data_IF_075862753138
#
_entry.id   IF_075862753138
#
_cell.length_a   1.000
_cell.length_b   1.000
_cell.length_c   1.000
_cell.angle_alpha   90.00
_cell.angle_beta   90.00
_cell.angle_gamma   90.00
#
_symmetry.space_group_name_H-M   'P 1'
#
loop_
_entity.id
_entity.type
_entity.pdbx_description
1 polymer ?
#
# COMPACT_ATOMS: atom_id res chain seq x y z
N UNK A 1 15.65 23.30 11.36
CA UNK A 1 16.19 22.61 10.13
C UNK A 1 15.31 21.66 9.20
N UNK A 2 14.17 21.40 9.84
CA UNK A 2 13.39 20.60 9.30
C UNK A 2 12.43 21.65 7.69
N UNK A 3 11.50 23.14 8.30
CA UNK A 3 11.34 23.43 7.58
C UNK A 3 11.59 23.92 6.03
N UNK A 4 13.40 24.44 6.08
CA UNK A 4 14.25 25.03 4.80
C UNK A 4 14.15 23.75 3.67
N UNK A 5 14.07 22.28 4.23
CA UNK A 5 14.42 21.23 3.99
C UNK A 5 13.38 20.84 3.01
N UNK A 6 11.83 20.82 3.74
CA UNK A 6 10.63 20.86 3.26
C UNK A 6 10.76 22.04 2.17
N UNK A 7 10.95 23.10 2.29
CA UNK A 7 10.61 24.45 1.49
C UNK A 7 11.59 24.06 0.24
N UNK A 8 12.86 23.52 0.35
CA UNK A 8 13.79 23.01 -1.18
C UNK A 8 12.83 21.84 -1.51
N UNK A 9 12.44 20.89 -0.91
CA UNK A 9 12.09 19.96 -1.47
C UNK A 9 11.10 20.29 -2.72
N UNK A 10 9.94 20.94 -2.17
CA UNK A 10 9.15 21.96 -2.93
C UNK A 10 9.69 22.73 -3.70
N UNK A 11 10.47 23.41 -3.64
CA UNK A 11 11.24 24.01 -4.41
C UNK A 11 11.40 23.58 -6.12
N UNK A 12 12.04 22.69 -5.66
CA UNK A 12 12.60 21.13 -6.91
C UNK A 12 11.16 21.03 -7.27
N UNK A 13 10.29 20.33 -6.75
CA UNK A 13 9.08 19.62 -7.44
C UNK A 13 8.12 20.72 -8.17
N UNK A 14 8.75 22.39 -7.42
CA UNK A 14 7.48 23.25 -8.60
C UNK A 14 8.80 23.75 -9.97
N UNK A 15 10.15 23.84 -9.41
CA UNK A 15 11.18 23.87 -10.57
C UNK A 15 10.43 23.66 -12.05
N UNK A 16 10.89 21.60 -11.25
CA UNK A 16 10.67 20.63 -12.09
C UNK A 16 9.41 20.58 -13.32
N UNK A 17 7.87 21.14 -12.10
CA UNK A 17 6.58 20.95 -13.35
C UNK A 17 6.85 22.50 -14.27
N UNK A 18 7.62 23.45 -13.51
CA UNK A 18 7.05 24.72 -14.71
C UNK A 18 7.85 24.98 -15.44
N UNK A 19 9.39 24.47 -15.29
CA UNK A 19 9.66 24.16 -16.61
C UNK A 19 10.21 22.73 -17.38
N UNK A 20 9.44 22.46 -18.51
CA UNK A 20 9.97 21.84 -19.59
C UNK A 20 11.30 20.91 -19.98
N UNK A 21 12.35 22.17 -19.87
CA UNK A 21 13.36 22.07 -20.49
C UNK A 21 14.45 21.72 -18.74
N UNK A 22 13.73 21.72 -17.76
CA UNK A 22 15.12 21.41 -16.60
C UNK A 22 15.80 20.20 -16.43
N UNK A 23 17.09 20.33 -16.48
CA UNK A 23 17.99 19.19 -15.90
C UNK A 23 17.17 18.29 -15.20
N UNK A 24 16.48 16.82 -15.37
CA UNK A 24 15.56 16.42 -14.54
C UNK A 24 16.94 15.76 -13.35
N UNK A 25 18.15 15.10 -14.55
CA UNK A 25 19.22 14.42 -13.95
C UNK A 25 20.15 15.26 -12.76
N UNK A 26 19.99 16.49 -12.74
CA UNK A 26 20.67 17.57 -11.76
C UNK A 26 19.30 17.81 -10.96
N UNK A 27 18.49 18.08 -10.99
CA UNK A 27 17.15 18.46 -10.03
C UNK A 27 16.85 16.88 -9.22
N UNK A 28 16.76 15.49 -9.69
CA UNK A 28 16.98 14.52 -9.19
C UNK A 28 18.11 14.24 -8.28
N UNK A 29 19.13 14.48 -8.54
CA UNK A 29 20.82 14.60 -7.37
C UNK A 29 20.38 15.49 -6.19
N UNK A 30 19.80 16.90 -6.70
CA UNK A 30 19.34 17.58 -5.54
C UNK A 30 18.30 17.49 -4.42
N UNK A 31 17.22 16.41 -5.28
CA UNK A 31 15.93 15.97 -4.49
C UNK A 31 16.86 15.08 -3.69
N UNK A 32 17.67 13.85 -4.24
CA UNK A 32 18.62 13.07 -3.39
C UNK A 32 18.97 13.47 -2.01
N UNK A 33 19.67 14.42 -2.46
CA UNK A 33 20.46 14.96 -1.28
C UNK A 33 20.04 16.00 0.01
N UNK A 34 18.75 16.76 -0.68
CA UNK A 34 17.98 17.19 0.30
C UNK A 34 16.65 15.68 1.07
N UNK A 35 16.71 14.89 0.29
CA UNK A 35 16.03 13.73 0.64
C UNK A 35 16.45 13.00 1.81
N UNK A 36 17.40 12.61 2.13
CA UNK A 36 18.59 11.96 2.86
C UNK A 36 18.66 12.74 4.36
N UNK A 37 17.96 14.23 4.38
CA UNK A 37 17.94 15.09 5.59
C UNK A 37 16.93 15.21 5.98
N UNK A 38 15.52 14.84 5.76
CA UNK A 38 14.17 14.50 5.65
C UNK A 38 13.77 13.61 5.71
N UNK A 39 13.01 13.14 6.77
CA UNK A 39 12.15 11.80 6.71
C UNK A 39 10.77 11.75 5.77
N UNK A 40 10.66 10.31 5.98
CA UNK A 40 9.62 10.10 4.80
C UNK A 40 7.98 10.82 5.57
N UNK A 41 7.85 11.07 6.51
CA UNK A 41 6.58 12.26 7.03
C UNK A 41 6.73 13.66 6.60
N UNK A 42 7.64 14.14 6.45
CA UNK A 42 8.03 15.29 5.90
C UNK A 42 8.32 15.86 4.27
N UNK A 43 8.45 14.36 3.48
CA UNK A 43 8.51 14.42 2.35
C UNK A 43 6.97 14.19 1.87
N UNK A 44 6.36 13.17 2.44
CA UNK A 44 4.70 13.26 2.35
C UNK A 44 4.29 14.55 2.70
N UNK A 45 4.41 14.97 3.40
CA UNK A 45 3.66 16.71 3.86
C UNK A 45 3.79 17.35 2.23
N UNK A 46 5.55 17.37 2.22
CA UNK A 46 5.87 18.58 1.25
C UNK A 46 4.81 18.52 -0.24
N UNK A 47 4.75 16.91 -0.25
CA UNK A 47 4.17 16.54 -1.67
C UNK A 47 2.64 16.72 -1.38
N UNK A 48 2.08 17.13 -0.53
CA UNK A 48 0.50 17.10 -0.03
C UNK A 48 0.81 18.70 -0.20
N UNK A 49 1.58 19.65 0.17
CA UNK A 49 0.95 21.40 0.21
C UNK A 49 1.16 21.45 -1.55
N UNK A 50 2.67 20.74 -2.50
CA UNK A 50 2.62 21.01 -3.75
C UNK A 50 1.29 20.89 -4.30
N UNK A 51 0.05 19.87 -4.46
CA UNK A 51 -0.91 19.25 -4.80
C UNK A 51 -1.61 20.48 -4.25
N UNK A 52 -1.49 20.73 -3.22
CA UNK A 52 -3.14 21.57 -2.98
C UNK A 52 -2.41 23.07 -3.62
N UNK A 53 -1.44 23.50 -3.92
CA UNK A 53 -1.09 24.50 -4.96
C UNK A 53 -1.32 24.36 -6.18
N UNK A 54 -1.61 23.26 -6.69
CA UNK A 54 -2.37 23.30 -8.05
C UNK A 54 -1.25 22.19 -9.16
N UNK A 55 0.23 21.68 -8.62
CA UNK A 55 1.00 20.76 -9.45
C UNK A 55 0.54 19.04 -9.49
N UNK A 56 0.40 18.85 -10.47
CA UNK A 56 -0.31 17.78 -10.91
C UNK A 56 0.60 16.28 -10.37
N UNK A 57 -0.38 15.43 -9.86
CA UNK A 57 0.09 14.23 -8.79
C UNK A 57 1.09 13.74 -9.48
N UNK A 58 0.79 13.13 -11.17
CA UNK A 58 1.97 12.84 -12.42
C UNK A 58 3.33 13.01 -12.51
N UNK A 59 3.68 14.55 -11.74
CA UNK A 59 4.78 14.95 -11.86
C UNK A 59 5.40 14.95 -10.70
N UNK A 60 4.54 14.77 -9.71
CA UNK A 60 5.44 14.56 -8.26
C UNK A 60 6.11 12.80 -8.38
N UNK A 61 5.04 12.15 -8.62
CA UNK A 61 5.02 10.36 -8.30
C UNK A 61 6.77 10.09 -9.60
N UNK A 62 6.68 10.66 -10.54
CA UNK A 62 7.93 10.26 -11.19
C UNK A 62 9.36 10.89 -10.71
N UNK A 63 9.03 11.75 -9.59
CA UNK A 63 10.22 12.36 -9.16
C UNK A 63 10.51 11.52 -7.64
N UNK A 64 9.58 10.97 -6.84
CA UNK A 64 9.42 9.80 -5.60
C UNK A 64 10.07 8.69 -6.53
N UNK A 65 9.54 8.22 -7.69
CA UNK A 65 10.30 6.96 -7.66
C UNK A 65 11.51 6.61 -7.95
N UNK A 66 12.66 8.17 -8.69
CA UNK A 66 14.14 8.20 -8.18
C UNK A 66 14.35 7.43 -7.11
N UNK A 67 13.87 7.76 -5.71
CA UNK A 67 14.57 8.45 -4.39
C UNK A 67 14.26 7.23 -3.10
N UNK A 68 13.25 6.13 -4.03
CA UNK A 68 13.34 5.27 -2.92
C UNK A 68 14.44 4.09 -2.55
N UNK A 69 14.93 4.24 -3.63
CA UNK A 69 16.45 3.35 -3.16
C UNK A 69 17.22 3.67 -2.22
N UNK A 70 17.00 4.82 -1.72
CA UNK A 70 17.51 5.10 -0.53
C UNK A 70 17.64 4.20 1.01
N UNK A 71 15.82 4.06 0.97
CA UNK A 71 15.54 4.04 2.11
C UNK A 71 15.16 2.48 2.15
N UNK A 72 15.95 1.52 1.46
CA UNK A 72 16.37 -0.45 1.48
C UNK A 72 16.27 -0.71 2.05
N UNK A 73 18.05 0.15 2.67
CA UNK A 73 18.47 -0.78 4.37
C UNK A 73 17.87 -0.47 5.46
N UNK A 74 17.08 0.55 5.84
CA UNK A 74 16.71 1.10 6.73
C UNK A 74 14.91 -0.02 6.37
N UNK A 75 14.52 0.02 5.81
CA UNK A 75 13.14 -0.88 5.76
C UNK A 75 13.39 -2.31 6.06
N UNK A 76 14.77 -2.73 5.21
CA UNK A 76 15.57 -4.53 5.90
C UNK A 76 15.39 -4.63 7.08
N UNK A 77 16.01 -3.38 8.07
CA UNK A 77 16.30 -3.55 9.52
C UNK A 77 15.13 -3.58 10.06
N UNK A 78 14.20 -3.20 9.56
CA UNK A 78 12.99 -2.94 10.79
C UNK A 78 11.97 -4.49 10.50
N UNK A 79 12.03 -5.33 9.28
CA UNK A 79 11.61 -6.21 9.52
C UNK A 79 11.94 -7.37 10.37
N UNK A 80 13.12 -6.94 11.16
CA UNK A 80 13.42 -7.94 12.04
C UNK A 80 13.45 -7.46 13.51
N UNK A 81 12.47 -6.21 13.66
CA UNK A 81 12.15 -5.64 15.04
C UNK A 81 10.81 -5.97 15.44
N UNK A 82 10.06 -5.95 14.06
CA UNK A 82 8.69 -5.55 14.97
C UNK A 82 7.97 -7.29 15.22
N UNK A 83 7.29 -7.27 15.82
CA UNK A 83 6.71 -8.49 16.35
C UNK A 83 5.73 -9.44 15.76
N UNK A 84 5.76 -10.77 15.93
CA UNK A 84 4.86 -11.06 14.80
C UNK A 84 3.40 -10.97 15.49
N UNK A 85 2.48 -10.92 14.13
CA UNK A 85 1.33 -10.93 14.42
C UNK A 85 1.04 -8.94 14.27
N UNK A 86 2.19 -8.79 14.41
CA UNK A 86 2.01 -6.90 14.08
C UNK A 86 1.40 -6.82 12.49
N UNK A 87 0.76 -5.79 12.50
CA UNK A 87 0.06 -5.57 10.92
C UNK A 87 0.71 -5.21 9.35
N UNK A 88 1.81 -4.41 9.76
CA UNK A 88 3.31 -4.43 9.50
C UNK A 88 3.78 -5.77 9.03
N UNK A 89 4.30 -6.56 10.01
CA UNK A 89 4.81 -7.92 10.23
C UNK A 89 4.27 -9.01 9.13
N UNK A 90 2.96 -8.68 9.16
CA UNK A 90 1.79 -9.40 8.35
C UNK A 90 1.86 -8.86 6.67
N UNK A 91 1.97 -7.85 6.36
CA UNK A 91 1.85 -7.52 5.14
C UNK A 91 3.28 -7.85 4.54
N UNK A 92 4.35 -7.68 5.27
CA UNK A 92 5.60 -8.18 4.61
C UNK A 92 5.84 -9.75 4.60
N UNK A 93 5.63 -10.90 5.50
CA UNK A 93 5.11 -12.13 4.82
C UNK A 93 4.46 -12.22 3.65
N UNK A 94 2.96 -11.23 3.38
CA UNK A 94 2.30 -11.12 2.19
C UNK A 94 2.95 -11.10 0.83
N UNK A 95 3.66 -9.56 1.29
CA UNK A 95 4.74 -9.12 0.27
C UNK A 95 6.14 -10.05 -0.29
N UNK A 96 6.36 -10.87 0.30
CA UNK A 96 7.35 -12.14 0.33
C UNK A 96 7.00 -13.04 -0.90
N UNK A 97 5.44 -13.28 0.20
CA UNK A 97 4.66 -14.67 -0.61
C UNK A 97 4.39 -14.02 -2.81
N UNK A 98 3.81 -13.27 -2.50
CA UNK A 98 3.48 -12.90 -4.03
C UNK A 98 5.01 -12.50 -4.71
N UNK A 99 5.83 -11.88 -4.05
CA UNK A 99 6.95 -11.51 -4.87
C UNK A 99 7.66 -12.93 -5.40
N UNK A 100 7.70 -14.00 -4.82
CA UNK A 100 8.06 -15.02 -4.56
C UNK A 100 7.63 -15.80 -5.36
N UNK A 101 6.11 -16.31 -6.01
CA UNK A 101 5.17 -16.04 -6.61
C UNK A 101 6.12 -15.80 -7.97
N UNK A 102 5.71 -14.55 -8.20
CA UNK A 102 5.93 -13.87 -9.17
C UNK A 102 7.24 -14.03 -9.78
N UNK A 103 8.03 -13.85 -8.75
CA UNK A 103 9.17 -14.59 -9.42
C UNK A 103 9.87 -16.15 -10.30
N UNK A 104 9.38 -16.68 -9.67
CA UNK A 104 9.14 -18.02 -9.67
C UNK A 104 8.62 -18.37 -11.18
N UNK A 105 7.14 -18.10 -11.24
CA UNK A 105 6.33 -17.98 -12.44
C UNK A 105 7.38 -17.38 -13.43
N UNK A 106 7.62 -16.33 -12.85
CA UNK A 106 8.91 -15.17 -14.25
C UNK A 106 10.34 -15.85 -14.87
N UNK A 107 10.96 -16.79 -14.08
CA UNK A 107 11.88 -17.27 -14.21
C UNK A 107 11.67 -18.71 -14.96
N UNK A 108 10.34 -19.16 -14.95
CA UNK A 108 10.00 -20.65 -15.64
C UNK A 108 9.69 -20.18 -17.19
N UNK A 109 9.03 -18.98 -17.01
CA UNK A 109 8.09 -18.45 -18.31
C UNK A 109 8.90 -17.93 -19.26
N UNK A 110 10.21 -16.53 -18.39
CA UNK A 110 10.68 -16.08 -19.24
C UNK A 110 12.38 -16.18 -18.97
N UNK A 111 13.03 -17.49 -18.92
CA UNK A 111 14.29 -18.19 -18.61
C UNK A 111 15.06 -16.73 -18.82
N UNK A 112 16.28 -16.55 -17.99
CA UNK A 112 17.42 -15.65 -18.69
C UNK A 112 18.38 -16.36 -19.63
N UNK A 113 18.74 -17.16 -19.84
CA UNK A 113 19.14 -18.54 -20.78
C UNK A 113 18.43 -18.22 -22.06
N UNK A 114 17.41 -17.84 -22.77
CA UNK A 114 16.66 -18.22 -23.52
C UNK A 114 15.83 -19.34 -23.81
N UNK A 115 16.22 -20.49 -23.10
CA UNK A 115 15.67 -21.24 -23.28
C UNK A 115 14.27 -21.41 -23.17
N UNK A 116 12.90 -21.80 -24.20
CA UNK A 116 12.05 -22.28 -23.99
C UNK A 116 11.27 -22.99 -22.93
N UNK A 117 10.30 -23.05 -22.25
CA UNK A 117 10.04 -23.71 -21.03
C UNK A 117 9.10 -24.59 -21.71
N UNK A 118 9.07 -26.02 -21.40
CA UNK A 118 8.00 -26.92 -21.76
C UNK A 118 6.47 -26.65 -21.34
N UNK A 119 6.08 -27.24 -22.38
CA UNK A 119 4.08 -26.95 -21.89
C UNK A 119 3.84 -27.52 -20.83
N UNK A 120 4.52 -28.41 -20.58
CA UNK A 120 4.09 -29.14 -18.64
C UNK A 120 4.80 -27.48 -17.97
N UNK A 121 5.98 -27.52 -17.56
CA UNK A 121 6.50 -26.52 -16.98
C UNK A 121 5.64 -25.16 -16.48
N UNK A 122 5.55 -24.47 -18.19
CA UNK A 122 4.48 -23.39 -17.84
C UNK A 122 3.51 -23.33 -17.51
N UNK A 123 2.01 -24.36 -17.57
CA UNK A 123 1.46 -24.98 -17.19
C UNK A 123 1.43 -25.35 -15.48
N UNK A 124 2.13 -25.91 -14.97
CA UNK A 124 2.31 -25.95 -13.80
C UNK A 124 3.41 -24.25 -12.96
N UNK A 125 4.33 -24.01 -13.21
CA UNK A 125 4.23 -22.41 -13.04
C UNK A 125 2.93 -21.84 -13.09
N UNK A 126 2.13 -21.35 -13.88
CA UNK A 126 0.70 -20.49 -14.03
C UNK A 126 0.25 -21.14 -12.87
N UNK A 127 0.13 -22.93 -12.88
CA UNK A 127 -0.95 -23.15 -11.78
C UNK A 127 -0.50 -22.90 -10.40
N UNK A 128 0.36 -23.44 -9.91
CA UNK A 128 1.09 -22.85 -8.94
C UNK A 128 0.64 -21.78 -8.28
N UNK A 129 1.14 -20.83 -9.28
CA UNK A 129 0.83 -19.15 -9.31
C UNK A 129 -0.39 -18.89 -8.72
N UNK A 130 -1.54 -19.13 -9.83
CA UNK A 130 -2.81 -18.42 -9.27
C UNK A 130 -3.71 -18.33 -8.39
N UNK A 131 -3.69 -19.18 -7.38
CA UNK A 131 -3.94 -19.23 -5.69
C UNK A 131 -3.38 -18.68 -5.13
N UNK A 132 -2.09 -17.90 -5.40
CA UNK A 132 -1.50 -16.89 -4.41
C UNK A 132 -1.95 -15.62 -5.10
N UNK A 133 -2.15 -15.36 -6.27
CA UNK A 133 -2.93 -14.22 -7.15
C UNK A 133 -3.92 -14.00 -6.60
N UNK A 134 -4.77 -14.88 -6.61
CA UNK A 134 -6.01 -15.08 -5.99
C UNK A 134 -6.62 -14.71 -4.28
N UNK A 135 -5.43 -15.03 -3.95
CA UNK A 135 -5.23 -14.24 -2.51
C UNK A 135 -5.19 -12.91 -2.69
N UNK A 136 -4.67 -12.64 -3.50
CA UNK A 136 -3.62 -11.25 -3.05
C UNK A 136 -4.93 -10.10 -2.88
N UNK A 137 -6.10 -10.76 -3.67
CA UNK A 137 -7.09 -9.64 -3.04
C UNK A 137 -7.68 -8.81 -1.52
N UNK A 138 -7.46 -10.40 -0.61
CA UNK A 138 -6.91 -9.82 0.80
C UNK A 138 -5.99 -9.46 1.47
N UNK A 139 -5.03 -9.35 0.20
CA UNK A 139 -3.97 -8.35 0.87
C UNK A 139 -4.48 -7.01 0.21
N UNK A 140 -5.03 -6.20 -0.57
CA UNK A 140 -5.33 -5.39 -1.18
C UNK A 140 -6.48 -4.76 -0.32
N UNK A 141 -7.31 -5.31 0.22
CA UNK A 141 -8.86 -4.85 0.59
C UNK A 141 -8.45 -4.69 1.94
N UNK A 142 -7.17 -5.35 2.70
CA UNK A 142 -7.08 -5.58 4.52
C UNK A 142 -6.34 -3.58 4.23
N UNK A 143 -5.38 -3.86 3.36
CA UNK A 143 -4.68 -2.60 2.97
C UNK A 143 -6.06 -0.76 2.70
N UNK A 144 -6.26 -1.20 1.95
CA UNK A 144 -7.76 -0.02 1.24
C UNK A 144 -8.59 0.24 2.58
N UNK A 145 -9.34 -0.91 3.48
CA UNK A 145 -9.96 -0.79 4.14
C UNK A 145 -9.49 -0.95 5.55
N UNK A 146 -8.39 -1.30 6.00
CA UNK A 146 -8.01 -1.26 7.37
C UNK A 146 -6.73 -0.30 7.29
N UNK A 147 -5.62 -0.27 6.64
CA UNK A 147 -4.45 0.24 7.02
C UNK A 147 -4.70 1.95 6.69
N UNK A 148 -5.10 2.14 5.24
CA UNK A 148 -4.70 3.26 4.66
C UNK A 148 -6.06 4.42 5.07
N UNK A 149 -6.97 4.05 5.82
CA UNK A 149 -8.03 4.74 6.30
C UNK A 149 -7.60 5.69 7.52
N UNK A 150 -6.44 4.61 8.16
CA UNK A 150 -5.72 5.47 9.16
C UNK A 150 -4.92 6.02 9.20
N UNK A 151 -4.08 5.79 7.98
CA UNK A 151 -2.69 6.87 7.43
C UNK A 151 -3.01 8.31 6.93
N UNK A 152 -4.74 8.32 6.13
CA UNK A 152 -5.45 9.25 5.64
C UNK A 152 -6.20 10.17 6.70
N UNK A 153 -6.74 9.66 7.63
CA UNK A 153 -6.96 10.01 9.13
C UNK A 153 -5.85 11.31 10.28
N UNK A 154 -4.51 10.70 9.34
CA UNK A 154 -3.02 11.30 9.66
C UNK A 154 -3.45 12.57 8.87
N UNK A 155 -3.74 12.60 7.97
CA UNK A 155 -3.62 13.77 6.87
C UNK A 155 -2.60 13.69 5.63
N UNK A 156 -2.75 12.10 5.36
CA UNK A 156 -1.48 11.68 4.61
C UNK A 156 -2.45 11.47 3.82
N UNK A 157 -2.82 11.59 2.45
CA UNK A 157 -3.86 11.15 1.49
C UNK A 157 -3.33 10.99 0.12
N UNK A 158 -1.94 11.30 -0.46
CA UNK A 158 -1.77 10.61 -1.59
C UNK A 158 -1.02 9.32 -1.68
N UNK A 159 0.05 8.92 -0.86
CA UNK A 159 0.66 7.73 -0.68
C UNK A 159 -0.64 6.81 -1.03
N UNK A 160 -2.03 6.90 0.35
CA UNK A 160 -2.51 5.75 -0.32
C UNK A 160 -3.41 5.47 -1.48
N UNK A 161 -3.82 6.71 -1.82
CA UNK A 161 -4.48 6.79 -3.10
C UNK A 161 -3.32 6.28 -4.55
N UNK A 162 -2.05 6.46 -4.18
CA UNK A 162 -1.46 5.85 -5.36
C UNK A 162 -1.47 4.39 -5.50
N UNK A 163 -1.01 4.15 -4.00
CA UNK A 163 -1.36 2.70 -4.02
C UNK A 163 -2.45 1.75 -4.81
N UNK A 164 -3.56 2.56 -4.20
CA UNK A 164 -4.65 1.88 -4.48
C UNK A 164 -5.07 1.57 -6.24
N UNK A 165 -4.33 2.69 -7.16
CA UNK A 165 -4.32 2.93 -8.22
C UNK A 165 -3.60 2.01 -9.03
N UNK A 166 -2.03 1.35 -8.13
CA UNK A 166 -1.31 -0.11 -8.29
C UNK A 166 -2.43 -1.13 -7.92
N UNK A 167 -3.27 -1.26 -7.06
CA UNK A 167 -3.61 -2.32 -6.70
C UNK A 167 -4.69 -2.36 -7.79
N UNK A 168 -5.13 -1.45 -8.57
CA UNK A 168 -6.09 -2.12 -9.41
C UNK A 168 -5.57 -2.13 -10.65
N UNK A 169 -4.56 -1.70 -10.74
CA UNK A 169 -3.76 -2.28 -12.05
C UNK A 169 -3.25 -3.64 -12.17
N UNK A 170 -3.01 -4.29 -10.63
CA UNK A 170 -2.57 -5.93 -10.65
C UNK A 170 -3.20 -6.17 -10.55
N UNK A 171 -4.56 -5.62 -10.14
CA UNK A 171 -6.30 -6.96 -10.11
C UNK A 171 -6.44 -6.70 -11.88
N UNK A 172 -6.16 -6.11 -12.80
CA UNK A 172 -6.37 -6.44 -14.20
C UNK A 172 -5.44 -7.14 -14.79
N UNK A 173 -4.35 -6.83 -14.02
CA UNK A 173 -3.32 -7.70 -14.81
C UNK A 173 -3.64 -9.39 -14.54
N UNK A 174 -3.62 -9.73 -12.98
CA UNK A 174 -4.06 -10.98 -12.50
C UNK A 174 -5.55 -11.68 -13.10
N UNK A 175 -6.61 -11.17 -13.54
CA UNK A 175 -7.52 -11.24 -14.11
C UNK A 175 -7.12 -11.30 -15.56
N UNK A 176 -6.22 -10.73 -16.53
CA UNK A 176 -6.46 -11.19 -17.38
C UNK A 176 -4.98 -12.46 -17.55
N UNK A 177 -4.12 -12.33 -16.73
CA UNK A 177 -3.32 -13.71 -16.74
C UNK A 177 -4.27 -14.90 -16.32
N UNK A 178 -5.30 -15.01 -15.71
CA UNK A 178 -6.32 -16.32 -15.42
C UNK A 178 -7.04 -16.63 -16.53
N UNK A 179 -6.92 -15.46 -17.81
CA UNK A 179 -7.66 -15.68 -19.01
C UNK A 179 -6.67 -16.76 -19.86
N UNK A 180 -5.18 -16.24 -19.79
CA UNK A 180 -4.13 -16.91 -20.65
C UNK A 180 -4.59 -18.48 -20.59
N UNK A 181 -4.17 -19.30 -21.76
CA UNK A 181 -4.48 -20.60 -22.12
C UNK A 181 -2.64 -20.80 -21.98
N UNK A 182 -3.28 -22.55 -21.88
CA UNK A 182 -1.60 -23.10 -21.39
C UNK A 182 -0.49 -23.44 -23.03
N UNK A 183 -0.94 -22.74 -23.85
CA UNK A 183 -0.44 -22.56 -24.95
C UNK A 183 0.22 -21.34 -25.31
N UNK A 184 -0.23 -20.11 -24.42
CA UNK A 184 0.48 -18.76 -24.73
C UNK A 184 1.11 -18.30 -23.91
N UNK A 185 2.55 -19.14 -24.05
CA UNK A 185 3.63 -18.96 -22.65
C UNK A 185 4.32 -17.30 -22.57
N UNK A 186 4.43 -16.98 -24.37
CA UNK A 186 4.89 -15.45 -24.03
C UNK A 186 4.77 -14.90 -23.78
N UNK A 187 2.77 -14.63 -23.60
CA UNK A 187 2.08 -13.81 -23.25
C UNK A 187 1.98 -14.01 -21.99
N UNK A 188 1.88 -15.33 -21.69
CA UNK A 188 1.82 -15.61 -19.80
C UNK A 188 2.73 -14.52 -19.05
N UNK A 189 4.23 -15.15 -20.09
CA UNK A 189 5.38 -14.45 -19.00
C UNK A 189 5.21 -13.15 -19.47
N UNK A 190 5.26 -11.99 -20.49
CA UNK A 190 4.82 -10.55 -20.61
C UNK A 190 4.33 -10.43 -19.50
N UNK A 191 3.12 -10.99 -19.13
CA UNK A 191 2.17 -10.54 -18.20
C UNK A 191 2.81 -10.21 -16.97
N UNK A 192 3.42 -11.89 -16.47
CA UNK A 192 4.01 -11.91 -15.26
C UNK A 192 4.94 -11.20 -14.96
N UNK A 193 5.72 -10.84 -15.90
CA UNK A 193 7.16 -9.57 -15.60
C UNK A 193 6.88 -8.05 -15.44
N UNK A 194 5.49 -7.92 -16.35
CA UNK A 194 4.72 -6.90 -15.25
C UNK A 194 4.53 -6.81 -14.13
N UNK A 195 3.55 -7.75 -14.05
CA UNK A 195 3.08 -7.79 -12.70
C UNK A 195 4.07 -7.71 -11.79
N UNK A 196 5.24 -8.62 -11.86
CA UNK A 196 6.58 -8.29 -11.16
C UNK A 196 6.91 -7.32 -10.94
N UNK A 197 7.03 -6.08 -11.86
CA UNK A 197 8.08 -5.20 -11.67
C UNK A 197 6.70 -4.29 -11.30
N UNK A 198 5.37 -4.22 -10.88
CA UNK A 198 4.39 -3.41 -10.96
C UNK A 198 4.51 -3.66 -8.86
N UNK A 199 4.29 -4.83 -8.66
CA UNK A 199 4.59 -5.59 -6.98
C UNK A 199 5.72 -5.18 -6.95
N UNK A 200 6.62 -5.54 -7.45
CA UNK A 200 7.77 -5.36 -6.57
C UNK A 200 8.33 -3.22 -6.50
N UNK A 201 7.84 -2.51 -7.61
CA UNK A 201 7.83 -1.00 -7.13
C UNK A 201 7.18 -0.94 -5.96
N UNK A 202 5.76 -1.44 -5.34
CA UNK A 202 4.69 -1.14 -4.86
C UNK A 202 5.37 -1.51 -3.25
N UNK A 203 5.49 -2.42 -3.41
CA UNK A 203 6.00 -3.61 -1.92
C UNK A 203 7.58 -2.50 -1.72
N UNK A 204 8.30 -2.23 -2.77
CA UNK A 204 9.14 -0.89 -2.45
C UNK A 204 9.08 0.18 -1.53
N UNK A 205 7.30 0.65 -2.34
CA UNK A 205 7.27 2.25 -1.79
C UNK A 205 6.69 1.77 -0.08
N UNK A 206 5.81 0.96 -0.10
CA UNK A 206 5.16 0.42 1.12
C UNK A 206 6.01 0.08 2.44
N UNK A 207 7.04 -0.45 2.04
CA UNK A 207 7.96 -0.86 2.94
C UNK A 207 9.12 0.08 3.35
N UNK A 208 9.33 1.12 2.05
CA UNK A 208 10.44 2.14 2.74
C UNK A 208 10.06 3.47 3.04
N UNK A 209 8.84 3.71 2.42
CA UNK A 209 7.74 4.90 2.88
C UNK A 209 6.83 5.02 4.07
N UNK A 210 6.08 3.93 3.26
CA UNK A 210 4.42 4.14 4.01
C UNK A 210 4.43 3.13 5.36
N UNK A 211 5.40 2.66 5.57
CA UNK A 211 5.44 1.48 7.30
C UNK A 211 6.55 2.50 8.01
N UNK A 212 7.65 2.97 7.12
CA UNK A 212 8.30 3.74 8.25
C UNK A 212 7.44 4.86 8.66
N UNK A 213 7.12 5.56 7.88
CA UNK A 213 5.89 6.68 8.02
C UNK A 213 4.43 6.71 9.23
N UNK A 214 4.34 5.31 8.80
CA UNK A 214 2.93 4.87 9.81
C UNK A 214 3.52 4.50 11.21
N UNK A 215 4.89 3.71 11.43
CA UNK A 215 5.58 3.21 12.47
C UNK A 215 5.50 4.88 13.25
N UNK A 216 6.07 5.59 12.73
CA UNK A 216 6.22 7.10 13.22
C UNK A 216 4.97 7.54 14.14
N UNK A 217 3.92 7.36 13.27
CA UNK A 217 2.50 8.51 13.94
C UNK A 217 1.41 7.62 13.99
N UNK A 218 1.66 6.25 14.04
CA UNK A 218 0.27 5.46 14.37
C UNK A 218 0.78 5.11 15.90
N UNK A 219 -0.51 5.23 16.60
CA UNK A 219 -0.66 4.53 17.85
C UNK A 219 -0.80 3.12 18.39
N UNK A 220 -0.33 2.81 19.95
CA UNK A 220 -0.55 1.17 19.69
C UNK A 220 -2.15 0.41 19.45
N UNK A 221 -3.28 1.86 19.80
CA UNK A 221 -4.48 1.52 20.12
C UNK A 221 -5.00 1.45 18.44
N UNK A 222 -4.77 2.38 17.80
CA UNK A 222 -4.71 2.57 16.59
C UNK A 222 -3.98 0.74 15.25
N UNK A 223 -2.65 0.54 15.60
CA UNK A 223 -2.34 -0.67 15.59
C UNK A 223 -3.12 -1.95 15.82
N UNK A 224 -3.81 -1.65 17.10
CA UNK A 224 -4.64 -2.86 17.97
C UNK A 224 -6.13 -2.58 16.81
N UNK A 225 -6.93 -1.67 16.23
CA UNK A 225 -7.96 -1.62 15.55
C UNK A 225 -7.81 -1.91 14.29
N UNK A 226 -6.26 -1.24 13.52
CA UNK A 226 -6.14 -1.92 12.29
C UNK A 226 -5.83 -3.70 11.97
N UNK A 227 -5.23 -4.16 13.59
CA UNK A 227 -5.07 -5.44 13.50
C UNK A 227 -6.61 -6.30 13.48
N UNK A 228 -7.63 -5.70 14.19
CA UNK A 228 -9.01 -6.18 13.85
C UNK A 228 -9.75 -6.27 13.04
N UNK A 229 -9.76 -5.25 11.82
CA UNK A 229 -9.49 -5.11 10.56
C UNK A 229 -9.03 -6.19 9.94
N UNK A 230 -7.94 -6.29 10.30
CA UNK A 230 -7.48 -7.26 9.26
C UNK A 230 -7.91 -8.95 9.28
N UNK A 231 -7.89 -8.93 11.10
CA UNK A 231 -8.81 -10.18 10.98
C UNK A 231 -10.09 -10.79 10.49
N UNK A 232 -10.82 -9.80 10.94
CA UNK A 232 -12.12 -9.21 9.61
C UNK A 232 -12.29 -9.67 8.39
N UNK A 233 -11.61 -8.68 7.62
CA UNK A 233 -11.01 -8.55 6.45
C UNK A 233 -10.46 -10.11 5.69
N UNK A 234 -9.47 -10.97 6.21
CA UNK A 234 -9.06 -11.92 6.16
C UNK A 234 -7.07 -11.76 5.40
N UNK A 235 -7.23 -12.95 4.98
CA UNK A 235 -5.14 -12.74 5.17
C UNK A 235 -5.25 -13.49 3.25
N UNK A 236 -4.20 -13.78 2.88
CA UNK A 236 -3.33 -14.12 1.76
C UNK A 236 -3.15 -15.85 2.55
N UNK A 237 -2.48 -15.40 3.60
CA UNK A 237 -2.08 -17.08 4.51
C UNK A 237 -2.93 -17.43 5.40
N UNK A 238 -3.19 -18.55 5.16
CA UNK A 238 -4.36 -19.41 6.11
C UNK A 238 -3.87 -19.19 7.53
N UNK A 239 -3.08 -18.81 7.85
CA UNK A 239 -2.37 -18.61 9.55
C UNK A 239 -1.93 -16.77 9.35
N UNK A 240 -2.10 -16.42 10.49
CA UNK A 240 -1.30 -15.51 11.11
C UNK A 240 -0.95 -15.67 12.72
N UNK A 241 0.05 -15.14 13.10
CA UNK A 241 0.55 -15.00 14.86
C UNK A 241 -0.21 -14.05 15.37
N UNK A 242 -0.38 -14.02 16.40
CA UNK A 242 -1.36 -13.41 17.42
C UNK A 242 -0.62 -12.31 17.65
N UNK A 243 -1.27 -11.20 18.14
CA UNK A 243 -0.82 -9.90 18.14
C UNK A 243 -1.21 -9.49 20.07
N UNK A 244 -0.29 -9.11 20.26
CA UNK A 244 -0.07 -9.08 21.58
C UNK A 244 -0.61 -7.58 22.14
N UNK A 245 -0.20 -6.22 20.79
CA UNK A 245 -0.50 -5.06 21.09
C UNK A 245 -2.35 -4.94 21.36
N UNK A 246 -2.74 -5.82 20.61
CA UNK A 246 -4.06 -6.22 20.30
C UNK A 246 -5.11 -6.08 21.80
N UNK A 247 -4.25 -6.49 23.03
CA UNK A 247 -4.90 -6.77 24.22
C UNK A 247 -5.00 -5.74 24.77
N UNK A 248 -4.87 -4.98 24.64
CA UNK A 248 -5.34 -3.71 25.63
C UNK A 248 -6.53 -2.54 24.56
N UNK A 249 -7.37 -2.92 24.01
CA UNK A 249 -8.08 -2.19 23.44
C UNK A 249 -9.56 -2.80 24.00
N UNK A 250 -9.65 -3.81 24.60
CA UNK A 250 -10.86 -4.43 25.10
C UNK A 250 -12.04 -3.50 25.67
N UNK A 251 -12.14 -2.92 24.71
CA UNK A 251 -13.50 -1.95 25.44
C UNK A 251 -14.14 -0.86 24.56
N UNK A 252 -14.77 -1.83 23.58
CA UNK A 252 -15.55 -1.31 22.61
C UNK A 252 -16.59 -2.79 21.87
N UNK A 253 -16.46 -3.24 21.21
CA UNK A 253 -16.63 -4.34 21.18
C UNK A 253 -18.25 -5.16 21.25
N UNK A 254 -18.94 -4.69 21.44
CA UNK A 254 -20.63 -4.97 22.26
C UNK A 254 -20.93 -3.99 23.42
N UNK A 255 -21.12 -2.65 23.21
CA UNK A 255 -21.59 -2.02 23.84
C UNK A 255 -22.79 -1.01 23.35
N UNK A 256 -23.99 -1.72 23.81
CA UNK A 256 -25.32 -1.42 23.49
C UNK A 256 -25.26 -0.21 23.34
N UNK A 257 -25.88 0.60 22.07
CA UNK A 257 -25.92 1.89 21.26
C UNK A 257 -26.67 2.86 22.20
N UNK A 258 -25.42 4.14 23.00
CA UNK A 258 -25.69 4.56 23.53
C UNK A 258 -25.94 6.04 23.50
N UNK A 259 -27.31 6.85 23.96
CA UNK A 259 -27.40 8.02 23.63
C UNK A 259 -26.25 9.04 24.21
N UNK A 260 -25.96 10.00 23.64
CA UNK A 260 -25.23 10.89 23.65
C UNK A 260 -25.51 11.93 24.23
N UNK A 261 -25.43 12.11 25.85
CA UNK A 261 -25.81 13.64 26.15
C UNK A 261 -26.17 15.21 24.83
N UNK A 262 -25.71 14.57 23.76
CA UNK A 262 -25.86 15.52 22.73
C UNK A 262 -26.55 14.95 21.24
N UNK A 263 -27.47 14.40 21.80
CA UNK A 263 -28.21 13.76 20.93
C UNK A 263 -27.99 12.92 19.56
N UNK A 264 -26.78 12.39 20.00
CA UNK A 264 -26.17 11.38 18.83
C UNK A 264 -26.30 9.71 19.51
N UNK A 265 -26.77 8.70 18.70
CA UNK A 265 -26.71 7.97 18.21
C UNK A 265 -25.27 6.95 18.35
N UNK A 266 -24.54 6.60 19.30
CA UNK A 266 -23.73 5.71 18.79
C UNK A 266 -23.78 4.26 18.84
N UNK A 267 -23.04 3.91 17.68
CA UNK A 267 -23.01 2.76 17.35
C UNK A 267 -21.52 2.22 17.04
N UNK A 268 -21.21 0.51 16.83
CA UNK A 268 -20.14 0.30 16.49
C UNK A 268 -19.45 0.37 15.43
N UNK A 269 -20.08 0.61 14.20
CA UNK A 269 -19.64 1.38 13.19
C UNK A 269 -20.19 2.97 12.98
N UNK A 270 -20.43 3.76 14.05
CA UNK A 270 -20.18 5.07 14.05
C UNK A 270 -21.03 5.62 14.96
N UNK A 271 -21.48 6.86 14.57
CA UNK A 271 -22.61 7.78 14.88
C UNK A 271 -22.96 8.58 14.28
N UNK A 272 -24.44 8.89 14.91
CA UNK A 272 -25.58 9.30 13.93
C UNK A 272 -26.23 10.52 14.63
N UNK A 273 -26.55 11.69 14.04
CA UNK A 273 -27.99 11.80 15.39
C UNK A 273 -29.20 11.48 14.91
N UNK A 274 -30.36 11.78 15.87
CA UNK A 274 -31.71 10.99 15.21
C UNK A 274 -31.57 11.72 14.37
N UNK A 275 -32.28 12.83 14.08
CA UNK A 275 -32.57 13.40 12.33
C UNK A 275 -31.72 12.71 11.14
N UNK A 276 -30.50 12.30 11.05
CA UNK A 276 -29.32 11.86 10.11
C UNK A 276 -30.40 10.32 10.17
N UNK A 277 -30.66 9.58 11.26
CA UNK A 277 -31.44 7.90 11.55
C UNK A 277 -32.62 8.08 11.06
N UNK A 278 -33.72 9.06 11.20
CA UNK A 278 -34.64 9.28 10.75
C UNK A 278 -34.93 9.66 9.38
N UNK A 279 -34.45 10.13 8.47
CA UNK A 279 -33.85 10.36 7.51
C UNK A 279 -33.83 8.69 6.61
N UNK A 280 -32.91 8.37 7.53
CA UNK A 280 -31.88 7.02 6.96
C UNK A 280 -33.08 6.46 6.40
N UNK A 281 -33.94 5.86 8.12
CA UNK A 281 -34.94 5.12 7.79
C UNK A 281 -36.28 5.46 6.90
N UNK A 282 -36.34 6.49 6.66
CA UNK A 282 -37.40 7.39 6.11
C UNK A 282 -37.23 7.22 4.50
N UNK A 283 -36.13 6.73 4.04
CA UNK A 283 -35.20 6.94 2.57
C UNK A 283 -35.26 5.33 2.18
N UNK A 284 -35.53 4.24 3.45
CA UNK A 284 -35.52 2.91 2.96
C UNK A 284 -36.35 2.97 1.92
N UNK A 285 -36.31 1.70 0.78
CA UNK A 285 -37.61 1.23 0.10
C UNK A 285 -38.38 0.27 0.99
N UNK A 286 -39.17 0.80 1.92
CA UNK A 286 -40.06 -0.27 2.62
C UNK A 286 -41.31 -0.91 2.03
#
# INVERSE_FOLDING_TARGET
MSSDAVRSLKEIITELHSDPNADRDELSKRFATIAKQVSSVEIARAEQEAIEEGIPRESIQKLCDIHLDMFVDDARERRTVLAPGHPISIMYAEHDTLLTALRNARSTLLPSDGAAPSAAEAVQAITTMMPILEGAERNFVKQENGFFPVVEKHGVTQPPAVMWSEHDTLRELFKTLATVGPDDQSRAGQLVLQAEEIMAAHVHKEESVLFDMSLKMFSDEEWGAIRRDFDDLGYLHSTVAEYEGAKSADTTSGAAPVISAAGRVEMPSGSLSVDQLIAMLDTLPV
#
